data_IF_898429755270
#
_entry.id   IF_898429755270
#
_cell.length_a   1.000
_cell.length_b   1.000
_cell.length_c   1.000
_cell.angle_alpha   90.00
_cell.angle_beta   90.00
_cell.angle_gamma   90.00
#
_symmetry.space_group_name_H-M   'P 1'
#
loop_
_entity.id
_entity.type
_entity.pdbx_description
1 polymer ?
#
# COMPACT_ATOMS: atom_id res chain seq x y z
N UNK A 1 -48.09 22.18 17.78
CA UNK A 1 -48.27 21.05 17.29
C UNK A 1 -46.59 20.03 17.33
N UNK A 2 -46.02 19.25 17.85
CA UNK A 2 -44.73 18.60 17.63
C UNK A 2 -45.26 17.12 17.16
N UNK A 3 -44.16 16.99 16.07
CA UNK A 3 -43.89 15.49 15.88
C UNK A 3 -43.37 15.76 14.61
N UNK A 4 -41.98 14.35 14.24
CA UNK A 4 -41.35 13.91 15.03
C UNK A 4 -39.86 13.43 14.06
N UNK A 5 -38.81 13.66 14.86
CA UNK A 5 -37.71 13.60 14.88
C UNK A 5 -37.49 12.41 14.36
N UNK A 6 -37.44 11.59 12.93
CA UNK A 6 -37.15 10.38 13.15
C UNK A 6 -35.72 9.80 13.49
N UNK A 7 -35.53 9.00 14.40
CA UNK A 7 -34.78 8.34 14.97
C UNK A 7 -33.72 7.55 14.31
N UNK A 8 -32.66 7.85 14.17
CA UNK A 8 -31.35 6.90 13.23
C UNK A 8 -31.60 5.37 14.36
N UNK A 9 -31.92 4.49 13.24
CA UNK A 9 -31.50 3.24 14.29
C UNK A 9 -29.82 2.81 13.89
N UNK A 10 -29.46 3.33 15.32
CA UNK A 10 -28.58 2.18 15.27
C UNK A 10 -27.10 1.93 15.13
N UNK A 11 -26.17 1.98 15.00
CA UNK A 11 -24.91 1.08 14.44
C UNK A 11 -23.34 2.20 15.13
N UNK A 12 -23.73 3.37 15.31
CA UNK A 12 -22.20 3.46 15.18
C UNK A 12 -22.01 3.89 16.92
N UNK A 13 -20.18 3.32 16.62
CA UNK A 13 -19.81 3.13 18.41
C UNK A 13 -19.90 4.01 19.00
N UNK A 14 -20.40 4.65 20.35
CA UNK A 14 -19.53 5.43 21.27
C UNK A 14 -18.55 6.13 21.45
N UNK A 15 -17.92 5.32 20.19
CA UNK A 15 -16.26 6.04 20.39
C UNK A 15 -15.89 6.97 19.83
N UNK A 16 -14.60 7.93 20.47
CA UNK A 16 -14.57 9.32 19.45
C UNK A 16 -14.03 9.52 18.30
N UNK A 17 -14.01 10.13 17.50
CA UNK A 17 -13.47 9.54 16.03
C UNK A 17 -11.59 10.65 16.51
N UNK A 18 -10.95 9.86 15.73
CA UNK A 18 -9.34 9.86 15.95
C UNK A 18 -9.06 11.08 15.08
N UNK A 19 -9.80 11.30 14.09
CA UNK A 19 -9.40 12.77 13.63
C UNK A 19 -11.07 13.42 13.29
N UNK A 20 -10.88 14.59 12.83
CA UNK A 20 -12.48 14.92 12.82
C UNK A 20 -12.17 14.90 11.37
N UNK A 21 -13.88 15.22 10.60
CA UNK A 21 -13.65 14.84 8.99
C UNK A 21 -13.45 16.33 8.62
N UNK A 22 -13.19 16.51 7.49
CA UNK A 22 -12.35 18.00 6.75
C UNK A 22 -12.21 17.77 5.41
N UNK A 23 -12.15 18.62 4.21
CA UNK A 23 -11.26 18.45 2.97
C UNK A 23 -9.79 18.23 3.87
N UNK A 24 -9.15 18.54 2.48
CA UNK A 24 -7.45 18.14 2.59
C UNK A 24 -7.04 20.08 2.61
N UNK A 25 -5.66 19.88 3.79
CA UNK A 25 -5.69 20.87 4.53
C UNK A 25 -5.10 22.25 3.45
N UNK A 26 -4.65 21.52 2.56
CA UNK A 26 -4.06 22.50 1.55
C UNK A 26 -4.92 23.15 0.57
N UNK A 27 -6.30 23.03 1.00
CA UNK A 27 -7.48 23.70 0.08
C UNK A 27 -7.90 24.98 0.89
N UNK A 28 -7.29 24.95 2.15
CA UNK A 28 -7.02 26.10 2.95
C UNK A 28 -8.93 26.49 3.02
N UNK A 29 -10.11 26.04 3.12
CA UNK A 29 -11.48 26.16 3.55
C UNK A 29 -11.27 26.70 4.79
N UNK A 30 -12.93 27.43 4.85
CA UNK A 30 -13.23 27.49 5.79
C UNK A 30 -14.67 26.65 6.19
N UNK A 31 -15.34 26.62 7.49
CA UNK A 31 -15.94 25.63 8.02
C UNK A 31 -17.14 25.93 7.21
N UNK A 32 -17.98 27.05 6.37
CA UNK A 32 -18.65 27.38 5.61
C UNK A 32 -18.61 26.71 4.14
N UNK A 33 -17.30 26.66 3.65
CA UNK A 33 -16.91 25.87 2.63
C UNK A 33 -16.96 25.04 2.38
N UNK A 34 -16.18 24.40 3.79
CA UNK A 34 -16.35 22.69 3.73
C UNK A 34 -18.32 22.34 3.54
N UNK A 35 -18.99 23.21 4.22
CA UNK A 35 -20.28 22.89 4.35
C UNK A 35 -20.64 22.61 2.54
N UNK A 36 -20.22 24.07 1.50
CA UNK A 36 -20.98 24.07 0.60
C UNK A 36 -20.20 23.49 -0.41
N UNK A 37 -18.87 22.80 -0.18
CA UNK A 37 -18.35 21.25 -0.78
C UNK A 37 -18.83 20.63 -0.74
N UNK A 38 -20.25 19.95 -0.27
CA UNK A 38 -21.01 19.03 0.18
C UNK A 38 -22.35 18.97 -0.42
N UNK A 39 -22.37 20.37 -1.39
CA UNK A 39 -23.70 20.54 -2.47
C UNK A 39 -23.54 19.65 -3.51
N UNK A 40 -24.11 18.51 -3.69
CA UNK A 40 -24.51 17.66 -4.48
C UNK A 40 -25.10 18.42 -5.76
N UNK A 41 -25.66 19.36 -5.79
CA UNK A 41 -26.81 19.94 -7.10
C UNK A 41 -25.81 20.65 -7.87
N UNK A 42 -25.22 21.44 -6.89
CA UNK A 42 -23.98 22.65 -7.47
C UNK A 42 -22.80 21.73 -8.23
N UNK A 43 -22.07 21.18 -7.09
CA UNK A 43 -20.81 20.40 -7.33
C UNK A 43 -19.41 21.27 -8.23
N UNK A 44 -19.59 22.15 -6.76
CA UNK A 44 -18.18 23.34 -6.99
C UNK A 44 -17.21 22.07 -7.13
N UNK A 45 -16.10 22.80 -8.13
CA UNK A 45 -14.97 22.13 -8.25
C UNK A 45 -13.77 22.98 -6.85
N UNK A 46 -13.39 22.24 -6.63
CA UNK A 46 -12.79 22.68 -5.35
C UNK A 46 -11.41 22.87 -5.95
N UNK A 47 -10.88 23.81 -5.66
CA UNK A 47 -9.11 24.22 -5.97
C UNK A 47 -7.99 24.75 -5.03
N UNK A 48 -7.21 25.14 -5.28
CA UNK A 48 -6.56 25.81 -4.03
C UNK A 48 -6.63 26.79 -4.04
N UNK A 49 -7.04 27.83 -2.76
CA UNK A 49 -7.22 28.61 -2.42
C UNK A 49 -6.14 30.08 -2.64
N UNK A 50 -6.54 31.16 -3.37
CA UNK A 50 -5.39 31.71 -3.66
C UNK A 50 -4.77 32.32 -2.25
N UNK A 51 -4.84 32.40 -1.69
CA UNK A 51 -4.08 33.00 -0.62
C UNK A 51 -3.47 31.13 0.82
N UNK A 52 -3.72 30.16 0.02
CA UNK A 52 -2.65 28.65 0.58
C UNK A 52 -1.59 29.15 -0.44
N UNK A 53 -0.27 28.70 0.53
CA UNK A 53 0.85 28.13 -0.22
C UNK A 53 0.73 27.26 -1.70
N UNK A 54 1.42 27.67 -2.49
CA UNK A 54 1.19 26.66 -3.83
C UNK A 54 2.14 25.43 -3.18
N UNK A 55 1.43 24.53 -3.82
CA UNK A 55 2.12 22.97 -3.88
C UNK A 55 3.63 22.67 -4.42
N UNK A 56 4.44 21.87 -3.56
CA UNK A 56 5.39 21.36 -4.40
C UNK A 56 4.90 21.47 -6.16
N UNK A 57 6.80 21.32 -6.31
CA UNK A 57 7.03 21.39 -7.58
C UNK A 57 6.15 21.83 -9.09
N UNK A 58 5.33 23.09 -8.12
CA UNK A 58 4.24 23.42 -9.23
C UNK A 58 3.16 22.68 -9.85
N UNK A 59 2.76 21.69 -8.55
CA UNK A 59 1.41 21.32 -8.55
C UNK A 59 0.21 21.60 -8.64
N UNK A 60 -0.68 21.40 -8.79
CA UNK A 60 -1.94 21.65 -8.72
C UNK A 60 -3.08 20.93 -8.13
N UNK A 61 -3.87 20.81 -7.36
CA UNK A 61 -4.99 20.45 -7.07
C UNK A 61 -6.85 20.61 -7.55
N UNK A 62 -7.45 19.62 -7.85
CA UNK A 62 -8.83 20.12 -8.24
C UNK A 62 -9.71 19.04 -7.89
N UNK A 63 -10.70 19.03 -6.80
CA UNK A 63 -11.70 17.72 -6.57
C UNK A 63 -13.17 18.37 -6.89
N UNK A 64 -13.89 17.41 -6.85
CA UNK A 64 -15.26 18.06 -7.01
C UNK A 64 -15.94 16.29 -6.10
N UNK A 65 -17.22 16.64 -5.50
CA UNK A 65 -18.29 15.54 -4.89
C UNK A 65 -18.75 14.88 -5.73
N UNK A 66 -18.80 13.58 -5.72
CA UNK A 66 -19.75 12.60 -6.45
C UNK A 66 -21.00 13.06 -6.39
N UNK A 67 -21.83 12.44 -7.53
CA UNK A 67 -23.10 13.10 -7.46
C UNK A 67 -24.29 12.22 -6.68
N UNK A 68 -24.09 12.22 -5.79
CA UNK A 68 -25.13 11.56 -4.50
C UNK A 68 -25.05 10.24 -4.03
N UNK A 69 -23.61 10.25 -4.00
CA UNK A 69 -23.61 8.64 -3.22
C UNK A 69 -23.45 8.85 -1.95
N UNK A 70 -22.91 9.57 -1.18
CA UNK A 70 -22.64 9.83 0.65
C UNK A 70 -23.16 11.14 0.48
N UNK A 71 -23.22 11.51 1.73
CA UNK A 71 -23.64 12.50 2.72
C UNK A 71 -22.13 13.86 2.06
N UNK A 72 -21.03 13.26 2.31
CA UNK A 72 -20.05 13.95 2.35
C UNK A 72 -19.14 13.71 1.24
N UNK A 73 -18.03 14.56 0.62
CA UNK A 73 -17.02 14.27 -0.19
C UNK A 73 -16.13 12.81 0.57
N UNK A 74 -16.28 11.26 0.51
CA UNK A 74 -15.58 10.26 1.28
C UNK A 74 -13.57 10.34 1.01
N UNK A 75 -13.75 11.13 0.23
CA UNK A 75 -12.26 10.93 -0.67
C UNK A 75 -11.41 12.25 -0.13
N UNK A 76 -10.40 11.68 0.07
CA UNK A 76 -9.59 12.61 1.26
C UNK A 76 -8.00 12.70 0.21
N UNK A 77 -7.07 13.82 -0.14
CA UNK A 77 -5.59 14.18 -0.32
C UNK A 77 -4.62 14.37 0.67
N UNK A 78 -3.40 14.06 0.36
CA UNK A 78 -2.21 14.71 1.22
C UNK A 78 -1.26 15.13 0.42
N UNK A 79 -0.56 15.94 0.62
CA UNK A 79 0.91 16.53 -0.09
C UNK A 79 1.73 17.11 1.11
N UNK A 80 2.72 16.84 1.35
CA UNK A 80 3.57 16.95 1.84
C UNK A 80 5.29 17.11 1.52
N UNK A 81 6.04 17.53 2.67
CA UNK A 81 7.45 18.06 2.00
C UNK A 81 8.02 17.58 3.30
N UNK A 82 8.75 16.48 3.45
CA UNK A 82 9.72 15.20 4.18
C UNK A 82 11.07 15.59 4.10
N UNK A 83 11.40 14.85 5.34
CA UNK A 83 12.51 15.18 5.37
C UNK A 83 13.29 13.90 6.06
N UNK A 84 13.65 12.45 5.74
CA UNK A 84 14.31 11.57 6.17
C UNK A 84 15.49 11.36 6.68
N UNK A 85 15.84 11.16 7.88
CA UNK A 85 17.15 11.26 8.58
C UNK A 85 17.58 9.88 9.16
N UNK A 86 18.74 9.46 9.46
CA UNK A 86 18.73 8.08 10.30
C UNK A 86 18.20 7.83 11.48
N UNK A 87 17.39 6.96 11.97
CA UNK A 87 17.33 6.89 13.06
C UNK A 87 18.22 6.48 14.06
N UNK A 88 18.78 7.64 14.58
CA UNK A 88 19.89 8.09 15.80
C UNK A 88 19.38 6.94 16.89
N UNK A 89 20.24 6.08 16.84
CA UNK A 89 19.60 4.36 17.69
C UNK A 89 19.71 4.54 18.99
N UNK A 90 18.08 4.40 19.49
CA UNK A 90 17.60 4.02 20.71
C UNK A 90 18.35 2.81 20.96
N UNK A 91 19.67 2.46 21.86
CA UNK A 91 20.35 1.67 22.17
C UNK A 91 18.62 0.92 23.58
N UNK A 92 18.57 -0.10 23.47
CA UNK A 92 17.71 -0.88 24.47
C UNK A 92 18.33 -0.79 25.67
N UNK A 93 18.64 0.24 26.29
CA UNK A 93 19.47 0.20 27.35
C UNK A 93 18.33 0.06 28.73
N UNK A 94 18.50 -1.38 29.12
CA UNK A 94 17.55 -1.69 30.40
C UNK A 94 17.86 -0.23 31.82
N UNK A 95 17.09 -0.62 32.49
CA UNK A 95 16.96 0.88 33.30
C UNK A 95 17.95 0.23 34.57
N UNK A 96 19.23 0.69 34.63
CA UNK A 96 20.10 0.50 35.67
C UNK A 96 19.63 1.56 36.47
N UNK A 97 19.20 1.49 37.32
CA UNK A 97 19.33 2.65 38.88
C UNK A 97 20.85 2.78 38.79
N UNK A 98 21.02 3.94 39.25
CA UNK A 98 21.91 4.26 40.40
C UNK A 98 22.02 5.97 40.28
N UNK A 99 21.59 6.30 41.15
CA UNK A 99 21.45 7.71 41.89
C UNK A 99 22.90 8.19 41.95
N UNK A 100 23.66 9.30 41.81
CA UNK A 100 24.46 10.25 42.45
C UNK A 100 24.77 11.99 41.64
N UNK A 101 23.62 12.64 41.91
CA UNK A 101 24.20 14.22 42.34
C UNK A 101 25.92 14.57 41.96
N UNK A 102 25.76 15.05 40.65
CA UNK A 102 26.92 16.54 40.98
C UNK A 102 26.49 17.54 39.55
N UNK A 103 26.20 19.06 40.86
CA UNK A 103 26.42 19.99 40.79
C UNK A 103 26.49 21.38 38.97
N UNK A 104 25.29 21.77 39.16
CA UNK A 104 25.65 23.24 38.08
C UNK A 104 26.58 23.76 38.35
N UNK A 105 27.47 24.56 37.21
CA UNK A 105 27.71 26.01 37.37
C UNK A 105 27.60 26.51 35.93
N UNK A 106 27.58 27.57 36.19
CA UNK A 106 27.63 28.76 35.39
C UNK A 106 28.93 29.24 34.91
N UNK A 107 29.62 29.51 34.23
CA UNK A 107 28.63 31.07 33.13
C UNK A 107 29.55 31.48 31.92
N UNK A 108 29.35 32.31 30.53
CA UNK A 108 30.21 32.42 29.69
C UNK A 108 31.39 33.02 29.39
N UNK A 109 32.09 32.99 28.21
CA UNK A 109 33.31 33.96 27.49
C UNK A 109 33.52 33.15 26.33
N UNK A 110 33.80 33.56 25.19
CA UNK A 110 33.95 34.72 24.35
C UNK A 110 34.41 34.42 23.21
N UNK A 111 34.15 35.36 22.47
CA UNK A 111 34.82 35.16 20.95
C UNK A 111 35.40 34.34 20.23
N UNK A 112 34.63 33.84 19.12
CA UNK A 112 35.96 32.52 18.19
C UNK A 112 35.14 32.90 16.92
N UNK A 113 35.17 33.91 16.43
CA UNK A 113 34.91 33.63 14.22
C UNK A 113 35.65 32.26 13.81
N UNK A 114 34.65 31.10 14.15
CA UNK A 114 35.33 30.05 13.14
C UNK A 114 33.91 29.83 12.32
N UNK A 115 34.21 29.75 11.23
CA UNK A 115 33.20 29.41 10.00
C UNK A 115 32.42 28.21 10.29
N UNK A 116 31.23 28.00 10.99
CA UNK A 116 30.19 27.09 11.21
C UNK A 116 30.17 26.50 9.45
N UNK A 117 31.05 25.73 9.23
CA UNK A 117 30.82 25.07 8.34
C UNK A 117 29.69 24.13 8.81
N UNK A 118 28.81 24.49 7.39
CA UNK A 118 27.39 24.30 7.13
C UNK A 118 27.56 22.33 7.56
N UNK A 119 26.50 22.26 8.35
CA UNK A 119 26.21 20.79 9.09
C UNK A 119 25.36 20.63 7.75
N UNK A 120 25.94 20.07 6.80
CA UNK A 120 25.15 19.71 5.41
C UNK A 120 24.25 18.74 5.87
N UNK A 121 22.79 18.80 5.22
CA UNK A 121 21.36 18.71 5.28
C UNK A 121 21.68 16.60 5.25
N UNK A 122 21.90 16.40 6.48
CA UNK A 122 22.51 14.72 6.55
C UNK A 122 20.92 13.74 6.21
N UNK A 123 20.06 14.33 5.50
CA UNK A 123 19.06 13.32 5.23
C UNK A 123 18.63 13.58 3.60
N UNK A 124 17.46 12.76 3.58
CA UNK A 124 16.92 12.49 2.10
C UNK A 124 15.56 13.55 2.27
N UNK A 125 15.55 14.36 1.13
CA UNK A 125 13.80 15.42 0.66
C UNK A 125 12.57 14.03 0.24
N UNK A 126 12.17 14.24 0.93
CA UNK A 126 10.66 13.10 0.38
C UNK A 126 9.65 14.01 0.08
N UNK A 127 9.01 13.84 -1.09
CA UNK A 127 7.90 14.70 -1.56
C UNK A 127 7.18 13.35 -1.97
N UNK A 128 5.49 13.79 -1.04
CA UNK A 128 4.76 13.01 -0.47
C UNK A 128 3.62 13.59 -1.56
N UNK A 129 2.49 13.06 -2.01
CA UNK A 129 1.29 13.23 -2.77
C UNK A 129 0.39 11.78 -2.73
N UNK A 130 -1.02 12.12 -2.21
CA UNK A 130 -1.79 11.39 -2.16
C UNK A 130 -3.04 11.24 -2.71
N UNK A 131 -4.17 10.73 -2.67
CA UNK A 131 -5.34 10.11 -3.11
C UNK A 131 -5.54 9.20 -2.34
N UNK A 132 -6.91 9.21 -1.50
CA UNK A 132 -7.54 8.35 -1.00
C UNK A 132 -8.86 8.22 -1.52
N UNK A 133 -9.60 6.96 -2.26
CA UNK A 133 -11.12 7.33 -2.49
C UNK A 133 -11.74 6.57 -1.14
N UNK A 134 -12.59 6.98 -0.92
CA UNK A 134 -13.16 6.31 0.28
C UNK A 134 -14.38 5.78 0.46
N UNK A 135 -14.72 4.94 1.39
CA UNK A 135 -16.40 4.37 0.75
C UNK A 135 -16.37 3.72 2.34
N UNK A 136 -18.05 3.73 2.44
CA UNK A 136 -18.94 3.23 3.94
C UNK A 136 -18.34 3.86 4.84
N UNK A 137 -17.88 5.62 4.48
CA UNK A 137 -17.50 6.02 5.73
C UNK A 137 -16.03 7.01 5.33
N UNK A 138 -15.61 8.14 5.62
CA UNK A 138 -14.71 8.75 5.50
C UNK A 138 -13.23 8.35 6.57
N UNK A 139 -13.73 7.39 7.20
CA UNK A 139 -12.73 7.49 8.49
C UNK A 139 -11.45 6.85 8.29
N UNK A 140 -11.56 5.63 7.41
CA UNK A 140 -10.13 5.03 6.97
C UNK A 140 -9.04 6.09 6.05
N UNK A 141 -10.08 6.64 5.08
CA UNK A 141 -9.63 7.75 4.01
C UNK A 141 -8.71 9.05 4.60
N UNK A 142 -9.72 9.39 6.01
CA UNK A 142 -8.91 10.51 6.61
C UNK A 142 -7.92 10.59 7.79
N UNK A 143 -7.92 8.84 8.10
CA UNK A 143 -6.67 8.38 8.93
C UNK A 143 -5.28 8.03 8.17
N UNK A 144 -5.52 7.69 6.52
CA UNK A 144 -4.42 7.48 5.81
C UNK A 144 -4.18 8.60 5.25
N UNK A 145 -4.64 9.68 4.96
CA UNK A 145 -4.21 11.02 4.60
C UNK A 145 -3.29 12.04 5.77
N UNK A 146 -3.79 11.60 6.89
CA UNK A 146 -3.14 12.08 8.24
C UNK A 146 -1.60 11.37 8.27
N UNK A 147 -1.66 9.77 8.46
CA UNK A 147 -0.57 9.09 8.71
C UNK A 147 0.41 8.03 7.98
N UNK A 148 -0.18 8.08 6.80
CA UNK A 148 0.44 7.00 5.69
C UNK A 148 1.79 7.66 5.61
N UNK A 149 1.93 9.05 5.19
CA UNK A 149 3.41 9.53 4.82
C UNK A 149 4.35 9.15 6.30
N UNK A 150 3.70 9.23 7.32
CA UNK A 150 4.85 8.92 8.52
C UNK A 150 5.21 7.52 8.18
N UNK A 151 4.76 6.88 7.94
CA UNK A 151 5.34 5.55 7.90
C UNK A 151 6.26 5.02 6.92
N UNK A 152 5.71 5.09 5.70
CA UNK A 152 6.60 5.79 4.87
C UNK A 152 7.94 6.39 5.17
N UNK A 153 8.24 7.38 6.02
CA UNK A 153 9.20 8.53 6.39
C UNK A 153 9.93 7.01 7.07
N UNK A 154 9.30 6.58 8.12
CA UNK A 154 9.82 5.08 9.44
C UNK A 154 10.25 4.37 8.94
N UNK A 155 9.65 3.66 7.26
CA UNK A 155 10.21 2.83 6.66
C UNK A 155 11.68 2.88 6.48
N UNK A 156 11.85 4.38 5.86
CA UNK A 156 12.69 5.06 4.85
C UNK A 156 13.76 4.66 5.78
N UNK A 157 13.31 5.66 7.08
CA UNK A 157 14.78 6.06 7.87
C UNK A 157 15.78 4.90 8.82
N UNK A 158 15.60 3.04 8.39
CA UNK A 158 16.23 2.24 8.74
C UNK A 158 17.07 1.85 7.48
N UNK A 159 16.78 2.65 6.32
CA UNK A 159 17.48 2.33 5.00
C UNK A 159 17.88 3.55 4.27
N UNK A 160 17.89 4.44 5.53
CA UNK A 160 18.22 6.05 4.68
C UNK A 160 19.94 6.26 4.43
N UNK A 161 20.74 5.63 4.95
CA UNK A 161 22.28 5.35 4.75
C UNK A 161 22.75 4.84 3.99
N UNK A 162 21.71 3.60 3.61
CA UNK A 162 22.05 2.71 2.36
C UNK A 162 21.77 4.09 1.47
N UNK A 163 20.78 4.29 0.94
CA UNK A 163 19.75 5.35 0.35
C UNK A 163 20.62 6.55 -0.43
N UNK A 164 21.44 6.92 0.99
CA UNK A 164 22.27 7.90 0.14
C UNK A 164 23.52 7.73 -0.14
N UNK A 165 24.30 6.37 0.54
CA UNK A 165 25.35 6.14 -0.24
C UNK A 165 25.30 4.80 -1.70
N UNK A 166 24.42 5.77 -2.95
CA UNK A 166 24.36 5.24 -4.28
C UNK A 166 25.89 4.30 -4.84
N UNK A 167 26.10 4.53 -4.59
CA UNK A 167 27.77 4.22 -4.86
C UNK A 167 27.96 2.89 -4.49
N UNK A 168 27.54 2.30 -3.95
CA UNK A 168 27.52 0.75 -2.97
C UNK A 168 26.14 0.24 -3.42
N UNK A 169 26.42 -1.21 -4.06
CA UNK A 169 24.73 -1.55 -3.89
C UNK A 169 24.31 -1.98 -2.21
N UNK A 170 23.51 -1.73 -2.08
CA UNK A 170 22.55 -2.84 -0.71
C UNK A 170 23.47 -3.78 -0.12
N UNK A 171 24.15 -3.62 0.92
CA UNK A 171 25.22 -4.83 1.69
C UNK A 171 23.76 -6.18 1.77
N UNK A 172 23.89 -7.58 1.75
CA UNK A 172 23.43 -8.93 1.28
C UNK A 172 22.86 -8.50 3.27
N UNK A 173 24.33 -8.84 4.02
CA UNK A 173 24.12 -8.77 6.06
C UNK A 173 24.62 -6.93 5.74
N UNK A 174 23.94 -6.81 7.11
CA UNK A 174 24.14 -5.37 7.54
C UNK A 174 25.43 -5.44 8.49
N UNK A 175 25.95 -5.01 8.92
CA UNK A 175 27.23 -5.45 9.49
C UNK A 175 28.14 -6.09 8.86
N UNK A 176 28.03 -7.02 8.11
CA UNK A 176 29.82 -7.64 7.34
C UNK A 176 30.40 -6.35 6.45
N UNK A 177 31.20 -6.49 6.79
CA UNK A 177 32.31 -5.80 6.04
C UNK A 177 32.90 -6.79 4.79
N UNK A 178 32.20 -5.86 3.41
CA UNK A 178 32.79 -6.52 2.23
C UNK A 178 34.15 -7.42 2.55
N UNK A 179 34.43 -9.26 2.27
CA UNK A 179 35.40 -9.77 2.13
C UNK A 179 36.14 -9.29 0.97
N UNK A 180 37.30 -9.12 1.07
CA UNK A 180 38.20 -8.56 -0.30
C UNK A 180 37.67 -9.15 -1.26
N UNK A 181 38.03 -8.45 -2.63
CA UNK A 181 38.16 -9.34 -4.26
C UNK A 181 39.22 -9.99 -4.84
N UNK A 182 39.55 -10.96 -3.63
CA UNK A 182 40.90 -11.97 -3.73
C UNK A 182 39.69 -13.21 -4.10
N UNK A 183 40.09 -13.67 -4.92
CA UNK A 183 39.65 -15.86 -5.28
C UNK A 183 38.35 -16.32 -4.85
N UNK A 184 37.40 -16.16 -5.82
CA UNK A 184 36.31 -17.50 -6.02
C UNK A 184 35.17 -17.13 -6.78
N UNK A 185 35.77 -16.34 -8.20
CA UNK A 185 34.95 -16.49 -8.85
C UNK A 185 35.45 -17.39 -10.11
N UNK A 186 35.39 -18.93 -9.76
CA UNK A 186 35.45 -19.93 -10.55
C UNK A 186 34.08 -19.84 -11.42
N UNK A 187 33.93 -19.96 -12.21
CA UNK A 187 32.65 -19.54 -13.02
C UNK A 187 32.38 -21.70 -12.92
N UNK A 188 31.48 -22.18 -12.36
CA UNK A 188 31.22 -24.00 -12.29
C UNK A 188 30.56 -24.00 -13.92
N UNK A 189 31.18 -24.43 -14.70
CA UNK A 189 30.17 -24.80 -16.35
C UNK A 189 29.09 -26.26 -15.55
N UNK A 190 27.70 -26.09 -16.57
CA UNK A 190 26.59 -27.43 -15.88
C UNK A 190 27.64 -28.29 -15.95
N UNK A 191 28.38 -28.95 -16.22
CA UNK A 191 28.93 -30.29 -16.53
C UNK A 191 29.91 -30.55 -15.29
N UNK A 192 30.08 -29.83 -14.49
CA UNK A 192 30.69 -30.05 -13.22
C UNK A 192 29.81 -30.47 -11.87
N UNK A 193 28.52 -30.34 -12.49
CA UNK A 193 27.15 -29.77 -11.46
C UNK A 193 26.89 -31.44 -11.61
N UNK A 194 27.19 -32.00 -12.88
CA UNK A 194 26.43 -33.66 -13.02
C UNK A 194 27.16 -34.76 -12.83
N UNK A 195 28.50 -34.34 -12.41
CA UNK A 195 29.40 -35.66 -11.86
C UNK A 195 29.66 -35.80 -10.67
N UNK A 196 28.73 -35.31 -9.53
CA UNK A 196 28.33 -36.01 -8.09
C UNK A 196 27.56 -37.19 -8.36
N UNK A 197 27.39 -37.49 -9.22
CA UNK A 197 26.15 -38.95 -9.26
C UNK A 197 26.64 -40.47 -9.17
N UNK A 198 27.92 -40.90 -8.71
CA UNK A 198 28.66 -42.30 -8.83
C UNK A 198 29.51 -42.23 -7.70
N UNK A 199 29.34 -43.10 -6.43
CA UNK A 199 30.46 -43.65 -5.56
C UNK A 199 31.43 -43.37 -5.45
N UNK A 200 31.78 -42.41 -4.53
CA UNK A 200 33.38 -42.52 -3.60
C UNK A 200 33.18 -41.84 -2.40
N UNK A 201 33.46 -42.46 -1.28
CA UNK A 201 33.59 -41.79 -0.12
C UNK A 201 34.64 -40.88 -0.09
N UNK A 202 34.28 -39.55 -0.04
CA UNK A 202 34.51 -38.40 0.11
C UNK A 202 35.45 -38.23 1.61
N UNK A 203 36.04 -37.33 1.37
CA UNK A 203 37.12 -37.07 3.11
C UNK A 203 36.41 -35.88 3.66
N UNK A 204 36.18 -35.81 5.12
CA UNK A 204 35.30 -35.32 5.78
C UNK A 204 35.36 -33.49 5.35
N UNK A 205 36.64 -32.83 4.94
CA UNK A 205 37.36 -31.52 4.75
C UNK A 205 36.28 -31.28 3.04
N UNK A 206 35.70 -31.83 2.11
CA UNK A 206 35.08 -30.96 1.16
C UNK A 206 33.76 -30.50 1.37
N UNK A 207 33.69 -28.97 1.35
CA UNK A 207 32.58 -27.77 1.90
C UNK A 207 31.66 -28.31 0.67
N UNK A 208 30.15 -28.85 1.45
CA UNK A 208 29.14 -28.64 0.20
C UNK A 208 28.78 -28.33 -0.24
N UNK A 209 29.29 -28.27 -1.73
CA UNK A 209 28.55 -27.34 -3.19
C UNK A 209 27.61 -26.53 -2.97
N UNK A 210 27.55 -25.83 -2.59
CA UNK A 210 26.39 -24.49 -2.20
C UNK A 210 26.47 -23.95 -3.91
N UNK A 211 25.16 -23.60 -3.87
CA UNK A 211 24.88 -22.76 -5.46
C UNK A 211 24.96 -21.58 -4.62
N UNK A 212 26.18 -20.79 -4.74
CA UNK A 212 26.02 -19.09 -4.59
C UNK A 212 26.11 -18.70 -5.80
N UNK A 213 25.24 -17.95 -6.19
CA UNK A 213 24.98 -17.12 -7.16
C UNK A 213 24.11 -15.83 -6.35
N UNK A 214 24.48 -14.58 -5.33
CA UNK A 214 24.19 -13.84 -4.94
C UNK A 214 23.25 -12.70 -5.79
N UNK A 215 22.06 -12.38 -5.53
CA UNK A 215 21.32 -11.27 -6.28
C UNK A 215 21.77 -9.84 -6.49
N UNK A 216 22.31 -9.45 -6.64
CA UNK A 216 22.38 -8.13 -6.92
C UNK A 216 21.28 -7.12 -7.07
N UNK A 217 21.04 -6.56 -5.59
CA UNK A 217 19.68 -5.57 -5.44
C UNK A 217 19.96 -4.57 -5.53
N UNK A 218 19.05 -3.36 -6.28
CA UNK A 218 19.09 -2.38 -6.38
C UNK A 218 18.73 -1.44 -4.93
N UNK A 219 19.09 -0.24 -4.89
CA UNK A 219 18.21 0.48 -4.39
C UNK A 219 16.69 0.81 -3.98
N UNK A 220 16.40 1.02 -5.30
CA UNK A 220 15.16 1.06 -5.44
C UNK A 220 14.31 -0.02 -4.80
N UNK A 221 14.70 -0.63 -5.19
CA UNK A 221 13.81 -2.20 -4.67
C UNK A 221 13.57 -2.21 -2.81
N UNK A 222 14.84 -1.72 -2.39
CA UNK A 222 14.60 -1.22 -1.02
C UNK A 222 13.10 0.14 -0.43
N UNK A 223 13.34 0.71 -1.46
CA UNK A 223 12.19 1.68 -1.16
C UNK A 223 10.79 1.42 -1.87
N UNK A 224 11.07 0.35 -3.07
CA UNK A 224 9.72 -0.58 -3.15
C UNK A 224 9.64 -1.19 -1.79
N UNK A 225 9.74 -1.95 -1.52
CA UNK A 225 10.17 -2.82 0.03
C UNK A 225 9.57 -1.63 1.37
N UNK A 226 9.74 -0.66 1.39
CA UNK A 226 9.63 0.37 2.81
C UNK A 226 8.18 1.17 2.34
N UNK A 227 7.98 1.12 0.85
CA UNK A 227 6.36 1.48 0.53
C UNK A 227 5.77 0.56 1.21
N UNK A 228 6.01 -0.85 0.75
CA UNK A 228 4.47 -1.70 0.43
C UNK A 228 4.51 -2.10 2.37
N UNK A 229 5.82 -1.95 3.05
CA UNK A 229 5.57 -2.36 4.56
C UNK A 229 4.95 -1.09 5.23
N UNK A 230 5.39 -0.05 4.77
CA UNK A 230 4.34 1.38 5.32
C UNK A 230 3.34 1.33 4.86
N UNK A 231 2.55 0.69 3.93
CA UNK A 231 0.99 0.32 3.80
C UNK A 231 0.15 -0.66 4.84
N UNK A 232 1.16 -1.77 4.63
CA UNK A 232 1.21 -2.59 5.89
C UNK A 232 1.03 -2.61 7.59
N UNK A 233 1.57 -1.01 7.88
CA UNK A 233 1.69 -0.81 9.13
C UNK A 233 0.28 0.31 9.32
N UNK A 234 0.31 0.91 8.24
CA UNK A 234 -0.53 1.72 7.95
C UNK A 234 -2.24 0.90 8.40
N UNK A 235 -2.22 -0.31 7.69
CA UNK A 235 -3.75 -0.74 7.91
C UNK A 235 -3.78 -1.51 9.08
N UNK A 236 -2.52 -1.91 9.83
CA UNK A 236 -2.36 -2.50 11.05
C UNK A 236 -2.39 -1.71 11.75
N UNK A 237 -2.13 -0.48 11.99
CA UNK A 237 -2.75 1.10 13.12
C UNK A 237 -3.85 1.27 12.85
N UNK A 238 -4.89 0.92 11.49
CA UNK A 238 -6.79 1.21 11.21
C UNK A 238 -7.02 0.32 12.30
N UNK A 239 -6.48 -1.06 11.57
CA UNK A 239 -7.74 -2.12 12.72
C UNK A 239 -7.03 -2.19 14.26
N UNK A 240 -6.12 -1.80 14.72
CA UNK A 240 -5.79 -1.77 16.56
C UNK A 240 -6.63 -0.39 16.77
N UNK A 241 -6.25 0.88 15.90
CA UNK A 241 -6.78 2.23 16.78
C UNK A 241 -8.25 2.26 16.59
N UNK A 242 -9.37 1.02 15.43
CA UNK A 242 -11.00 1.26 15.76
C UNK A 242 -11.70 0.02 16.89
N UNK A 243 -10.70 0.03 17.99
CA UNK A 243 -11.17 -0.47 19.03
C UNK A 243 -11.31 0.61 20.44
N UNK A 244 -10.81 2.00 19.79
CA UNK A 244 -10.29 3.38 20.76
C UNK A 244 -11.05 4.22 19.90
N UNK A 245 -11.29 3.94 18.74
CA UNK A 245 -11.72 5.33 17.55
C UNK A 245 -12.58 4.82 17.02
N UNK A 246 -13.62 5.60 16.42
CA UNK A 246 -14.59 5.26 15.72
C UNK A 246 -13.80 6.00 14.29
N UNK A 247 -13.18 4.39 13.42
CA UNK A 247 -12.65 4.22 11.99
C UNK A 247 -13.39 3.88 11.24
N UNK A 248 -14.55 4.77 10.40
CA UNK A 248 -15.60 3.92 9.60
C UNK A 248 -14.61 3.61 7.84
N UNK A 249 -15.60 2.74 7.49
CA UNK A 249 -15.01 2.52 6.24
C UNK A 249 -13.64 2.11 6.15
N UNK A 250 -13.83 2.02 4.53
CA UNK A 250 -12.80 2.00 3.84
C UNK A 250 -12.20 2.94 2.79
N UNK A 251 -10.70 2.43 2.36
CA UNK A 251 -10.08 3.37 0.83
C UNK A 251 -9.23 3.11 0.04
N UNK A 252 -9.89 3.51 -0.96
CA UNK A 252 -8.29 2.58 -1.57
C UNK A 252 -7.40 4.02 -1.54
N UNK A 253 -5.95 3.72 -2.06
CA UNK A 253 -4.95 4.38 -1.43
C UNK A 253 -3.67 4.45 -2.79
N UNK A 254 -3.53 5.74 -3.40
CA UNK A 254 -2.79 6.11 -4.19
C UNK A 254 -1.96 6.96 -4.00
N UNK A 255 -0.67 6.87 -3.62
CA UNK A 255 0.51 7.37 -2.90
C UNK A 255 1.39 7.88 -4.64
N UNK A 256 2.02 8.95 -4.41
CA UNK A 256 3.40 9.27 -5.26
C UNK A 256 4.23 9.96 -4.21
N UNK A 257 5.53 9.30 -4.40
CA UNK A 257 7.21 9.67 -3.62
C UNK A 257 8.29 9.96 -4.68
N UNK A 258 8.06 11.50 -4.39
CA UNK A 258 9.59 11.80 -4.92
C UNK A 258 10.73 11.64 -4.10
N UNK A 259 11.59 11.50 -4.35
CA UNK A 259 12.69 10.84 -3.16
C UNK A 259 14.19 10.69 -4.25
N UNK A 260 15.56 11.09 -4.28
CA UNK A 260 16.62 11.14 -4.39
C UNK A 260 16.55 10.81 -6.49
N UNK A 261 15.92 11.81 -7.05
CA UNK A 261 15.76 11.99 -8.15
C UNK A 261 14.50 11.08 -8.95
N UNK A 262 13.89 9.96 -7.95
CA UNK A 262 12.90 8.85 -8.79
C UNK A 262 11.81 8.70 -8.33
N UNK A 263 11.07 8.97 -9.36
CA UNK A 263 9.26 8.99 -8.77
C UNK A 263 9.32 7.11 -8.24
N UNK A 264 7.97 7.15 -7.49
CA UNK A 264 7.34 5.70 -7.24
C UNK A 264 5.80 6.02 -6.85
N UNK A 265 5.09 5.71 -8.04
CA UNK A 265 3.72 5.03 -7.76
C UNK A 265 3.24 4.27 -7.05
N UNK A 266 2.66 4.21 -6.03
CA UNK A 266 1.76 2.87 -5.11
C UNK A 266 0.48 3.11 -5.08
N UNK A 267 0.38 2.00 -5.50
CA UNK A 267 -1.78 2.03 -5.89
C UNK A 267 -2.32 0.36 -4.72
N UNK A 268 -3.15 0.81 -4.20
CA UNK A 268 -4.05 -0.12 -3.59
C UNK A 268 -5.43 0.14 -4.11
N UNK A 269 -6.22 -0.25 -4.77
CA UNK A 269 -7.31 -0.05 -5.21
C UNK A 269 -7.43 0.13 -6.53
N UNK A 270 -8.74 0.73 -7.09
CA UNK A 270 -8.66 0.96 -8.31
C UNK A 270 -8.99 2.23 -8.74
N UNK A 271 -8.14 3.60 -8.16
CA UNK A 271 -7.45 4.26 -8.30
C UNK A 271 -6.43 4.42 -9.52
N UNK A 272 -6.04 5.87 -9.71
CA UNK A 272 -5.56 5.44 -11.33
C UNK A 272 -4.01 6.74 -11.38
N UNK A 273 -3.04 6.37 -11.91
CA UNK A 273 -1.90 7.12 -12.00
C UNK A 273 -1.69 7.18 -13.54
N UNK A 274 -1.47 8.28 -14.01
CA UNK A 274 -0.94 8.19 -15.82
C UNK A 274 0.49 9.23 -15.61
N UNK A 275 1.07 8.98 -16.32
CA UNK A 275 2.16 10.83 -17.03
C UNK A 275 1.70 10.72 -18.08
N UNK A 276 1.46 12.22 -18.56
CA UNK A 276 1.48 12.49 -20.17
C UNK A 276 2.43 13.02 -20.49
N UNK A 277 3.27 12.43 -21.45
CA UNK A 277 4.52 12.92 -22.10
C UNK A 277 4.78 13.15 -23.33
N UNK A 278 4.45 14.32 -24.35
CA UNK A 278 4.90 14.53 -25.34
C UNK A 278 3.71 13.80 -26.43
N UNK A 279 2.42 13.92 -25.58
CA UNK A 279 1.58 13.58 -26.36
C UNK A 279 1.10 12.18 -26.08
N UNK A 280 1.45 11.49 -25.24
CA UNK A 280 1.82 9.78 -25.03
C UNK A 280 0.91 10.10 -23.49
N UNK A 281 0.44 8.91 -23.33
CA UNK A 281 -0.06 8.38 -22.38
C UNK A 281 0.53 7.13 -21.80
N UNK A 282 1.38 7.25 -20.06
CA UNK A 282 2.15 6.06 -19.51
C UNK A 282 1.42 5.70 -18.62
N UNK A 283 1.13 4.65 -18.46
CA UNK A 283 0.18 4.21 -17.29
C UNK A 283 1.35 3.72 -15.88
N UNK A 284 0.83 4.44 -14.87
CA UNK A 284 1.62 4.45 -13.47
C UNK A 284 1.31 3.58 -11.97
N UNK A 285 0.13 2.96 -12.60
CA UNK A 285 -0.24 2.01 -11.56
C UNK A 285 -1.44 1.22 -12.56
N UNK A 286 -2.02 -0.11 -12.23
CA UNK A 286 -3.07 -1.06 -12.56
C UNK A 286 -3.89 -0.95 -11.46
N UNK A 287 -5.20 -0.71 -11.69
CA UNK A 287 -5.98 -1.41 -10.81
C UNK A 287 -6.51 -2.70 -10.56
N UNK A 288 -7.16 -2.48 -9.18
CA UNK A 288 -7.06 -3.89 -8.07
C UNK A 288 -8.48 -4.29 -7.81
N UNK A 289 -9.22 -4.69 -8.91
CA UNK A 289 -10.96 -5.45 -9.10
C UNK A 289 -11.01 -6.70 -9.07
N UNK A 290 -12.38 -7.13 -8.36
CA UNK A 290 -12.48 -8.68 -8.13
C UNK A 290 -11.95 -9.38 -9.74
N UNK A 291 -12.08 -8.80 -11.10
CA UNK A 291 -11.64 -8.93 -12.03
C UNK A 291 -10.47 -8.92 -12.34
N UNK A 292 -9.85 -8.33 -12.17
CA UNK A 292 -8.07 -8.26 -12.41
C UNK A 292 -7.27 -8.96 -11.42
N UNK A 293 -8.09 -9.19 -10.28
CA UNK A 293 -7.58 -9.96 -8.98
C UNK A 293 -8.14 -11.34 -8.68
N UNK A 294 -8.88 -12.08 -10.07
CA UNK A 294 -9.37 -13.39 -9.76
C UNK A 294 -8.86 -14.22 -9.31
N UNK A 295 -7.67 -14.52 -9.98
CA UNK A 295 -6.97 -15.88 -9.84
C UNK A 295 -5.87 -15.61 -8.24
N UNK A 296 -5.54 -13.95 -7.80
CA UNK A 296 -5.33 -14.04 -6.51
C UNK A 296 -6.73 -14.76 -5.75
N UNK A 297 -7.94 -13.94 -5.65
CA UNK A 297 -8.86 -14.14 -4.70
C UNK A 297 -9.44 -15.93 -4.56
N UNK A 298 -9.50 -17.01 -5.94
CA UNK A 298 -9.94 -17.94 -6.43
C UNK A 298 -8.62 -18.90 -5.46
N UNK A 299 -6.99 -18.33 -5.92
CA UNK A 299 -6.59 -19.06 -5.05
C UNK A 299 -6.58 -19.13 -3.27
N UNK A 300 -6.86 -18.13 -3.16
CA UNK A 300 -7.06 -18.12 -1.28
C UNK A 300 -7.77 -18.72 -1.04
N UNK A 301 -9.22 -18.27 -1.75
CA UNK A 301 -10.30 -19.24 -1.40
C UNK A 301 -10.22 -20.48 -1.34
N UNK A 302 -9.47 -21.75 -2.19
CA UNK A 302 -9.07 -22.37 -2.84
C UNK A 302 -7.93 -22.92 -1.04
N UNK A 303 -7.25 -22.54 -1.02
CA UNK A 303 -6.23 -22.90 0.12
C UNK A 303 -6.96 -22.51 1.16
N UNK A 304 -7.57 -21.81 1.34
CA UNK A 304 -8.75 -21.45 2.89
C UNK A 304 -10.43 -21.17 2.62
N UNK A 305 -10.57 -22.50 2.35
CA UNK A 305 -11.80 -22.76 2.09
C UNK A 305 -13.02 -22.32 3.21
N UNK A 306 -12.56 -22.48 3.87
CA UNK A 306 -13.39 -21.55 5.71
C UNK A 306 -13.76 -20.38 5.29
N UNK A 307 -12.91 -19.07 4.79
CA UNK A 307 -13.36 -18.15 4.43
C UNK A 307 -14.24 -17.93 3.66
N UNK A 308 -15.06 -18.76 2.96
CA UNK A 308 -16.29 -18.97 2.20
C UNK A 308 -17.44 -19.29 2.74
N UNK A 309 -17.38 -19.50 4.35
CA UNK A 309 -18.61 -19.89 5.10
C UNK A 309 -19.36 -20.99 4.37
N UNK A 310 -18.72 -21.80 3.54
CA UNK A 310 -20.07 -22.71 3.02
C UNK A 310 -20.83 -22.87 2.06
N UNK A 311 -20.87 -20.93 1.95
CA UNK A 311 -22.01 -20.27 1.23
C UNK A 311 -21.63 -19.48 -0.21
N UNK A 312 -20.37 -19.75 -0.38
CA UNK A 312 -19.59 -19.50 -1.69
C UNK A 312 -18.92 -20.58 -2.14
N UNK A 313 -18.50 -20.30 -3.81
CA UNK A 313 -17.60 -21.35 -4.27
C UNK A 313 -16.17 -20.23 -4.88
N UNK A 314 -15.18 -21.23 -4.92
CA UNK A 314 -13.99 -20.13 -5.68
C UNK A 314 -14.25 -20.52 -7.45
N UNK A 315 -15.08 -20.87 -7.68
CA UNK A 315 -15.64 -21.48 -9.25
C UNK A 315 -15.80 -20.02 -9.58
N UNK A 316 -15.49 -20.23 -10.92
CA UNK A 316 -16.10 -19.31 -11.72
C UNK A 316 -16.90 -19.58 -12.74
N UNK A 317 -18.40 -19.54 -13.31
CA UNK A 317 -19.00 -20.43 -13.85
C UNK A 317 -19.74 -19.15 -14.73
N UNK A 318 -19.78 -19.25 -16.08
CA UNK A 318 -20.35 -17.91 -17.08
C UNK A 318 -21.68 -17.73 -16.94
N UNK A 319 -22.30 -17.65 -15.62
CA UNK A 319 -23.45 -17.79 -14.89
C UNK A 319 -24.10 -18.80 -13.65
N UNK A 320 -24.69 -18.15 -13.03
CA UNK A 320 -25.16 -19.31 -11.66
C UNK A 320 -25.81 -20.04 -11.95
N UNK A 321 -25.06 -21.12 -11.85
CA UNK A 321 -25.55 -22.96 -11.42
C UNK A 321 -26.80 -22.62 -11.51
N UNK A 322 -27.65 -23.64 -11.89
CA UNK A 322 -29.41 -23.92 -11.45
C UNK A 322 -28.98 -25.48 -10.86
N UNK A 323 -29.78 -25.59 -9.66
CA UNK A 323 -30.58 -26.93 -9.82
C UNK A 323 -30.48 -28.55 -11.04
N UNK A 324 -31.26 -27.96 -11.39
CA UNK A 324 -31.54 -28.84 -13.10
C UNK A 324 -30.05 -29.13 -13.70
N UNK A 325 -29.25 -28.47 -13.39
CA UNK A 325 -28.04 -28.59 -13.81
C UNK A 325 -26.80 -29.46 -13.41
N UNK A 326 -27.41 -29.94 -12.28
CA UNK A 326 -26.54 -30.51 -11.47
C UNK A 326 -26.37 -32.16 -12.70
N UNK A 327 -25.43 -33.38 -12.40
CA UNK A 327 -24.69 -33.87 -13.04
C UNK A 327 -24.17 -33.38 -15.03
N UNK A 328 -24.48 -31.57 -15.35
CA UNK A 328 -24.30 -31.88 -16.74
C UNK A 328 -22.98 -31.12 -16.65
N UNK A 329 -22.76 -31.04 -17.87
CA UNK A 329 -21.25 -30.59 -18.41
C UNK A 329 -21.64 -28.66 -18.44
N UNK A 330 -20.58 -28.08 -17.92
CA UNK A 330 -20.70 -26.68 -18.01
C UNK A 330 -19.47 -26.18 -17.83
N UNK A 331 -19.09 -24.70 -18.44
CA UNK A 331 -17.99 -23.98 -18.68
C UNK A 331 -17.79 -23.48 -17.09
N UNK A 332 -16.41 -23.75 -16.90
CA UNK A 332 -16.02 -23.01 -15.26
C UNK A 332 -14.40 -22.55 -15.77
N UNK A 333 -13.91 -21.52 -14.68
CA UNK A 333 -13.12 -21.80 -14.99
C UNK A 333 -12.03 -21.81 -13.43
N UNK A 334 -10.37 -22.62 -12.71
CA UNK A 334 -10.19 -22.01 -11.56
C UNK A 334 -9.16 -20.64 -11.24
N UNK A 335 -8.59 -21.10 -10.00
CA UNK A 335 -7.46 -20.31 -9.93
C UNK A 335 -6.56 -20.27 -11.06
N UNK A 336 -5.91 -21.64 -11.17
CA UNK A 336 -4.90 -21.87 -12.58
C UNK A 336 -5.02 -21.50 -13.01
N UNK A 337 -6.32 -21.07 -14.07
CA UNK A 337 -6.85 -21.28 -15.60
C UNK A 337 -7.03 -19.88 -15.67
N UNK A 338 -6.53 -19.54 -16.44
CA UNK A 338 -6.55 -18.04 -17.86
C UNK A 338 -7.65 -18.54 -18.74
N UNK A 339 -7.95 -19.77 -19.37
CA UNK A 339 -8.87 -19.93 -20.04
C UNK A 339 -10.32 -20.80 -19.48
N UNK A 340 -11.00 -21.30 -19.78
CA UNK A 340 -11.91 -22.27 -19.79
C UNK A 340 -11.95 -23.41 -19.49
N UNK A 341 -12.83 -24.68 -18.47
CA UNK A 341 -12.53 -26.02 -19.28
C UNK A 341 -14.37 -26.06 -18.87
N UNK A 342 -14.20 -27.77 -19.14
CA UNK A 342 -15.63 -27.93 -19.14
C UNK A 342 -15.76 -29.77 -17.79
N UNK A 343 -16.50 -28.76 -16.77
CA UNK A 343 -16.78 -30.25 -15.46
C UNK A 343 -17.95 -30.40 -15.24
N UNK A 344 -18.43 -31.51 -14.94
CA UNK A 344 -19.90 -32.06 -14.86
C UNK A 344 -19.78 -31.12 -12.74
N UNK A 345 -21.33 -30.46 -12.93
CA UNK A 345 -21.72 -30.03 -12.25
C UNK A 345 -22.28 -30.73 -10.84
N UNK A 346 -21.80 -30.55 -9.67
CA UNK A 346 -22.33 -30.63 -7.98
C UNK A 346 -22.84 -30.19 -7.32
N UNK A 347 -23.31 -30.92 -6.42
CA UNK A 347 -23.82 -29.69 -4.92
C UNK A 347 -23.49 -28.32 -4.85
N UNK A 348 -21.59 -28.68 -4.80
CA UNK A 348 -20.83 -27.66 -4.01
C UNK A 348 -21.17 -26.51 -5.51
N UNK A 349 -21.51 -26.17 -6.81
CA UNK A 349 -20.93 -25.14 -7.56
C UNK A 349 -22.98 -24.73 -7.87
N UNK A 350 -23.36 -24.57 -6.73
CA UNK A 350 -24.75 -24.15 -6.58
C UNK A 350 -24.20 -22.94 -5.79
N UNK A 351 -23.77 -23.09 -4.93
CA UNK A 351 -23.23 -22.17 -4.15
C UNK A 351 -22.62 -20.69 -4.91
N UNK A 352 -22.93 -19.63 -3.99
CA UNK A 352 -22.96 -18.67 -4.58
C UNK A 352 -21.39 -18.09 -5.38
N UNK A 353 -21.17 -17.32 -6.39
CA UNK A 353 -19.44 -16.83 -6.50
C UNK A 353 -19.04 -15.74 -6.35
N UNK A 354 -17.99 -16.98 -5.80
CA UNK A 354 -16.81 -15.68 -4.77
C UNK A 354 -17.07 -13.81 -5.88
N UNK A 355 -16.99 -14.00 -6.99
CA UNK A 355 -17.00 -12.76 -7.49
C UNK A 355 -18.05 -12.90 -8.54
N UNK A 356 -18.84 -11.70 -7.95
CA UNK A 356 -19.94 -11.78 -8.79
C UNK A 356 -20.02 -10.58 -9.58
N UNK A 357 -20.84 -10.41 -10.83
CA UNK A 357 -21.25 -9.45 -11.58
C UNK A 357 -19.81 -8.73 -12.35
N UNK A 358 -20.08 -8.06 -13.62
CA UNK A 358 -19.05 -7.95 -14.36
C UNK A 358 -18.28 -6.14 -14.20
N UNK A 359 -17.10 -6.39 -14.79
CA UNK A 359 -16.77 -4.36 -15.10
C UNK A 359 -17.16 -4.27 -13.84
N UNK A 360 -17.89 -2.76 -14.08
CA UNK A 360 -17.46 -1.87 -12.74
C UNK A 360 -18.46 -2.09 -11.42
N UNK A 361 -19.77 -3.53 -11.67
CA UNK A 361 -20.51 -4.09 -10.55
C UNK A 361 -19.78 -5.42 -10.17
N UNK A 362 -18.57 -5.76 -10.80
CA UNK A 362 -18.21 -6.67 -10.32
C UNK A 362 -17.77 -6.39 -9.01
N UNK A 363 -18.14 -7.36 -8.16
CA UNK A 363 -18.35 -7.55 -6.20
C UNK A 363 -17.51 -8.66 -6.15
N UNK A 364 -16.46 -9.07 -5.09
CA UNK A 364 -16.18 -9.50 -4.20
C UNK A 364 -17.54 -10.07 -2.90
N UNK A 365 -18.01 -11.57 -3.33
CA UNK A 365 -19.02 -11.99 -2.48
C UNK A 365 -19.90 -10.95 -2.25
N UNK A 366 -19.99 -10.44 -3.62
CA UNK A 366 -21.52 -9.63 -3.69
C UNK A 366 -21.40 -7.76 -2.31
N UNK A 367 -20.41 -7.74 -2.47
CA UNK A 367 -19.86 -6.89 -1.13
C UNK A 367 -19.05 -5.95 -1.22
N UNK A 368 -18.18 -6.14 -1.87
CA UNK A 368 -16.97 -5.08 -1.86
C UNK A 368 -16.68 -4.50 -3.48
N UNK A 369 -16.49 -3.58 -4.29
CA UNK A 369 -15.81 -3.40 -5.89
C UNK A 369 -14.36 -3.43 -5.81
N UNK A 370 -13.84 -3.24 -5.20
CA UNK A 370 -11.97 -3.13 -4.50
C UNK A 370 -11.37 -4.30 -4.17
N UNK A 371 -10.48 -5.18 -4.40
CA UNK A 371 -9.70 -6.16 -3.78
C UNK A 371 -8.36 -6.06 -2.91
N UNK A 372 -8.00 -4.82 -3.25
CA UNK A 372 -6.95 -4.18 -2.01
C UNK A 372 -7.21 -2.50 -2.31
N UNK A 373 -7.00 -2.24 -0.77
CA UNK A 373 -7.53 -0.86 0.28
C UNK A 373 -7.13 -1.02 1.49
N UNK A 374 -6.88 0.03 2.44
CA UNK A 374 -7.11 0.35 3.69
C UNK A 374 -8.46 0.17 4.59
N UNK A 375 -8.33 -0.30 5.35
CA UNK A 375 -9.84 0.01 6.68
C UNK A 375 -10.63 -1.63 6.01
N UNK A 376 -11.81 -1.38 6.20
CA UNK A 376 -12.66 -2.50 6.20
C UNK A 376 -12.47 -3.63 7.03
N UNK A 377 -12.05 -3.26 8.06
CA UNK A 377 -11.58 -4.29 9.02
C UNK A 377 -12.68 -5.12 9.66
N UNK A 378 -14.40 -4.56 9.55
CA UNK A 378 -15.60 -4.89 9.98
C UNK A 378 -16.44 -5.52 8.99
N UNK A 379 -15.95 -5.50 7.33
CA UNK A 379 -16.81 -5.27 6.77
C UNK A 379 -16.69 -6.81 6.72
N UNK A 380 -18.53 -7.23 6.66
CA UNK A 380 -19.00 -8.77 6.13
C UNK A 380 -19.83 -8.86 5.27
N UNK A 381 -20.03 -9.77 4.61
CA UNK A 381 -20.75 -9.64 3.76
C UNK A 381 -22.36 -9.86 4.59
N UNK A 382 -23.16 -9.71 3.29
CA UNK A 382 -24.79 -8.98 3.88
C UNK A 382 -25.47 -10.32 4.78
N UNK A 383 -26.01 -9.66 5.44
CA UNK A 383 -26.52 -11.41 6.26
C UNK A 383 -25.74 -12.54 7.12
N UNK A 384 -24.40 -11.86 6.96
CA UNK A 384 -23.31 -13.11 6.80
C UNK A 384 -22.24 -12.85 8.01
N UNK A 385 -21.73 -13.96 8.72
CA UNK A 385 -20.55 -14.08 9.82
C UNK A 385 -19.28 -14.20 8.85
N UNK A 386 -19.09 -13.59 7.51
CA UNK A 386 -18.13 -14.14 6.31
C UNK A 386 -17.36 -12.70 6.64
N UNK A 387 -16.27 -12.58 7.12
CA UNK A 387 -15.65 -10.96 6.71
C UNK A 387 -14.57 -10.92 5.17
N UNK A 388 -14.99 -9.72 4.98
CA UNK A 388 -14.12 -9.82 3.69
C UNK A 388 -12.50 -9.37 3.48
N UNK A 389 -12.20 -8.85 4.58
CA UNK A 389 -10.88 -8.39 4.63
C UNK A 389 -9.89 -9.10 4.33
N UNK A 390 -9.52 -10.72 4.72
CA UNK A 390 -8.55 -11.96 4.09
C UNK A 390 -8.53 -11.51 2.37
N UNK A 391 -10.12 -11.14 1.50
CA UNK A 391 -10.05 -10.75 0.34
C UNK A 391 -9.52 -9.97 -0.08
N UNK A 392 -9.51 -8.48 0.67
CA UNK A 392 -9.13 -6.92 0.80
C UNK A 392 -7.16 -6.78 1.04
N UNK A 393 -6.40 -6.91 0.18
CA UNK A 393 -5.22 -6.69 0.69
C UNK A 393 -4.58 -5.56 0.87
N UNK A 394 -4.36 -5.05 2.17
CA UNK A 394 -3.51 -3.67 1.84
C UNK A 394 -2.19 -3.12 1.13
N UNK A 395 -1.64 -4.46 0.48
CA UNK A 395 -0.45 -4.08 0.41
C UNK A 395 -0.35 -3.48 -1.29
N UNK A 396 0.36 -2.62 -1.58
CA UNK A 396 0.22 -1.84 -3.11
C UNK A 396 1.23 -2.48 -3.58
N UNK A 397 0.46 -1.91 -5.22
CA UNK A 397 1.72 -2.39 -6.26
C UNK A 397 2.66 -1.38 -6.45
N UNK A 398 4.01 -0.97 -6.02
CA UNK A 398 4.25 -0.11 -6.44
C UNK A 398 5.65 -0.08 -8.08
N UNK A 399 5.63 1.48 -8.79
CA UNK A 399 5.54 0.83 -10.49
C UNK A 399 6.75 2.42 -9.68
N UNK A 400 8.01 2.52 -10.71
CA UNK A 400 8.45 3.47 -10.95
C UNK A 400 8.90 3.91 -12.51
N UNK A 401 8.95 4.94 -13.23
CA UNK A 401 9.25 5.43 -14.38
C UNK A 401 10.32 4.16 -15.13
N UNK A 402 11.40 3.98 -14.49
CA UNK A 402 12.36 2.84 -14.80
C UNK A 402 12.01 1.40 -14.73
N UNK A 403 11.39 1.17 -14.22
CA UNK A 403 10.58 -0.21 -14.02
C UNK A 403 9.33 -0.45 -15.54
N UNK A 404 8.74 0.86 -15.48
CA UNK A 404 7.48 0.82 -16.64
C UNK A 404 8.73 0.63 -18.28
N UNK A 405 9.47 1.48 -18.19
CA UNK A 405 10.44 1.15 -19.36
C UNK A 405 10.29 0.20 -19.78
N UNK A 406 11.06 -1.08 -18.76
CA UNK A 406 11.17 -1.88 -18.86
C UNK A 406 9.98 -3.29 -19.62
N UNK A 407 8.91 -2.85 -19.04
CA UNK A 407 7.81 -3.52 -19.45
C UNK A 407 7.05 -3.35 -20.47
N UNK A 408 7.49 -1.96 -21.24
CA UNK A 408 7.27 -1.43 -22.51
C UNK A 408 8.12 -1.55 -23.59
N UNK A 409 9.09 -1.89 -22.89
CA UNK A 409 10.22 -2.29 -24.15
C UNK A 409 10.87 -0.63 -24.60
N UNK A 410 10.86 0.29 -23.98
CA UNK A 410 11.08 1.55 -24.81
C UNK A 410 12.71 1.98 -23.91
N UNK A 411 13.16 1.71 -24.62
CA UNK A 411 14.95 1.94 -23.72
C UNK A 411 15.10 3.29 -23.53
N UNK A 412 15.64 3.30 -22.04
CA UNK A 412 15.96 5.01 -22.17
C UNK A 412 16.06 5.97 -22.56
N UNK A 413 15.33 6.46 -22.08
CA UNK A 413 15.01 8.11 -21.97
C UNK A 413 14.80 8.27 -20.45
N UNK A 414 15.68 8.92 -19.51
CA UNK A 414 15.62 9.41 -18.54
C UNK A 414 16.91 9.94 -18.29
N UNK A 415 17.51 11.28 -19.12
CA UNK A 415 18.57 11.90 -18.98
C UNK A 415 18.14 13.29 -19.49
#
# INVERSE_FOLDING_TARGET
>A
MAGGSGAEHGGGSDLPLRFPYGRPEFLGLSADEVECSADHIARPILILSKDTKRLPWTTGYAEVINAGKSTHNEDQASCEVLFVKKKTGGTISTPNKNTSTKRRSSLPNGEGLQLKDNSENDGISLYFWSLFDGHAGSGAAVVASKLLHHHIVEQLQEIAEILKNSAVLPPTCLGEEPESPATNSRTLTRAASLRGGVGAPGSPNTPPTRFFTEKKIQHESLVIGAIESAFREMDLQIERERSVYNISGGCTALVVVYMLGKLYVANAGDSRAIIIRNKEVIPMSSEFTPESERQRLQYLAFMQPHLLGNEFTHLEFPRRVQRKEVGKRMLYRDFNMTGWAYKSIEEDDLKFPLIYGEGKKARVMATIGVTRGLGDHDLKVHDSNIYIKPFLSSSPEVQHPGLCCMAYGIGRILN
#
